data_IF_699027976112
#
_entry.id   IF_699027976112
#
_cell.length_a   1.000
_cell.length_b   1.000
_cell.length_c   1.000
_cell.angle_alpha   90.00
_cell.angle_beta   90.00
_cell.angle_gamma   90.00
#
_symmetry.space_group_name_H-M   'P 1'
#
loop_
_entity.id
_entity.type
_entity.pdbx_description
1 polymer ?
#
# COMPACT_ATOMS: atom_id res chain seq x y z
N UNK A 1 10.50 -13.81 23.78
CA UNK A 1 10.75 -12.40 23.67
C UNK A 1 12.51 -12.07 23.69
N UNK A 2 13.11 -12.61 24.48
CA UNK A 2 14.48 -12.45 25.30
C UNK A 2 15.45 -13.21 23.90
N UNK A 3 14.78 -14.59 23.25
CA UNK A 3 15.50 -15.37 22.64
C UNK A 3 15.91 -13.99 20.91
N UNK A 4 14.56 -13.33 20.79
CA UNK A 4 14.77 -12.36 19.72
C UNK A 4 15.25 -11.46 19.67
N UNK A 5 15.61 -10.89 20.97
CA UNK A 5 15.85 -9.28 21.44
C UNK A 5 17.61 -9.36 21.30
N UNK A 6 18.28 -10.87 21.80
CA UNK A 6 19.71 -11.05 22.00
C UNK A 6 19.82 -12.10 20.54
N UNK A 7 19.28 -12.87 19.84
CA UNK A 7 19.52 -13.02 18.49
C UNK A 7 20.44 -12.61 17.37
N UNK A 8 20.25 -10.52 17.62
CA UNK A 8 20.74 -10.10 16.59
C UNK A 8 21.11 -8.51 17.57
N UNK A 9 22.20 -8.14 17.18
CA UNK A 9 23.12 -7.26 18.09
C UNK A 9 23.25 -6.18 16.24
N UNK A 10 22.60 -5.47 16.81
CA UNK A 10 22.53 -4.11 15.28
C UNK A 10 23.20 -3.03 15.03
N UNK A 11 23.82 -2.98 14.24
CA UNK A 11 25.00 -1.36 14.02
C UNK A 11 23.94 -0.68 12.76
N UNK A 12 22.83 0.00 12.72
CA UNK A 12 22.08 0.72 11.56
C UNK A 12 23.68 0.92 10.61
N UNK A 13 23.99 0.13 9.17
CA UNK A 13 25.28 1.46 8.41
C UNK A 13 24.12 2.42 7.70
N UNK A 14 25.33 2.87 6.93
CA UNK A 14 24.89 4.16 6.74
C UNK A 14 24.37 3.59 4.56
N UNK A 15 22.81 3.59 4.82
CA UNK A 15 22.27 2.71 4.15
C UNK A 15 22.04 4.00 2.79
N UNK A 16 22.38 3.82 1.59
CA UNK A 16 21.97 4.60 0.24
C UNK A 16 21.13 4.00 -0.91
N UNK A 17 19.82 4.96 -0.69
CA UNK A 17 18.68 4.24 -0.98
C UNK A 17 19.06 5.04 -2.69
N UNK A 18 17.92 3.65 -3.29
CA UNK A 18 17.91 3.95 -4.81
C UNK A 18 16.35 4.07 -5.03
N UNK A 19 15.59 4.68 -6.22
CA UNK A 19 14.42 4.76 -6.49
C UNK A 19 14.19 3.28 -7.39
N UNK A 20 13.26 2.27 -6.59
CA UNK A 20 13.46 1.15 -8.06
C UNK A 20 11.87 0.85 -8.02
N UNK A 21 11.20 0.37 -8.99
CA UNK A 21 9.85 0.13 -9.46
C UNK A 21 9.78 -1.38 -9.69
N UNK A 22 8.98 -1.94 -8.98
CA UNK A 22 8.19 -3.04 -9.26
C UNK A 22 6.68 -3.05 -9.93
N UNK A 23 6.36 -4.03 -10.45
CA UNK A 23 4.99 -4.59 -10.87
C UNK A 23 4.07 -4.72 -9.88
N UNK A 24 2.43 -5.06 -9.77
CA UNK A 24 2.10 -5.56 -8.55
C UNK A 24 2.55 -6.72 -7.89
N UNK A 25 2.74 -7.45 -9.05
CA UNK A 25 2.78 -8.95 -8.87
C UNK A 25 4.62 -9.06 -8.28
N UNK A 26 5.68 -8.54 -9.07
CA UNK A 26 6.37 -8.32 -8.14
C UNK A 26 7.03 -8.06 -6.10
N UNK A 27 5.87 -6.89 -6.47
CA UNK A 27 5.59 -6.47 -4.90
C UNK A 27 4.85 -7.17 -3.55
N UNK A 28 4.51 -8.50 -4.59
CA UNK A 28 3.22 -9.50 -3.86
C UNK A 28 4.09 -9.98 -3.11
N UNK A 29 5.06 -10.36 -4.28
CA UNK A 29 6.10 -11.57 -4.20
C UNK A 29 6.98 -11.17 -2.86
N UNK A 30 7.39 -9.68 -2.95
CA UNK A 30 8.13 -9.37 -2.21
C UNK A 30 7.55 -9.13 -0.89
N UNK A 31 6.40 -8.54 -0.51
CA UNK A 31 5.57 -8.87 0.77
C UNK A 31 5.24 -10.08 1.14
N UNK A 32 5.78 -11.04 0.83
CA UNK A 32 5.84 -12.82 1.05
C UNK A 32 6.76 -13.37 1.24
N UNK A 33 7.60 -12.80 0.64
CA UNK A 33 9.26 -13.91 0.90
C UNK A 33 9.82 -13.31 1.54
N UNK A 34 10.01 -11.64 1.73
CA UNK A 34 11.31 -10.90 2.30
C UNK A 34 11.50 -10.64 3.89
N UNK A 35 9.31 -11.54 4.35
CA UNK A 35 9.90 -11.38 5.79
C UNK A 35 10.03 -12.67 6.24
N UNK A 36 10.30 -13.74 4.95
CA UNK A 36 10.41 -15.36 5.42
C UNK A 36 11.77 -15.37 5.22
N UNK A 37 12.65 -14.70 4.56
CA UNK A 37 13.91 -14.98 4.55
C UNK A 37 14.66 -13.86 5.85
N UNK A 38 14.04 -12.56 6.47
CA UNK A 38 14.52 -12.25 7.07
C UNK A 38 13.65 -12.42 8.61
N UNK A 39 13.17 -13.56 8.64
CA UNK A 39 12.69 -13.74 10.24
C UNK A 39 13.11 -13.57 11.26
N UNK A 40 14.49 -13.14 11.32
CA UNK A 40 15.13 -12.67 12.83
C UNK A 40 15.14 -11.60 12.93
N UNK A 41 15.02 -10.39 11.87
CA UNK A 41 15.49 -8.79 11.65
C UNK A 41 13.94 -8.50 11.63
N UNK A 42 12.96 -9.01 10.91
CA UNK A 42 11.32 -8.37 10.70
C UNK A 42 10.89 -8.70 11.87
N UNK A 43 9.72 -7.91 12.53
CA UNK A 43 8.74 -8.36 13.30
C UNK A 43 7.20 -8.09 12.27
N UNK A 44 6.87 -9.41 12.34
CA UNK A 44 5.60 -9.94 11.62
C UNK A 44 4.63 -10.67 12.22
N UNK A 45 3.85 -10.33 12.81
CA UNK A 45 2.76 -10.39 13.20
C UNK A 45 0.74 -11.39 12.13
N UNK A 46 0.64 -12.40 12.39
CA UNK A 46 0.09 -12.76 11.39
C UNK A 46 -1.20 -13.00 12.55
N UNK A 47 -2.48 -12.48 11.97
CA UNK A 47 -3.52 -12.84 13.32
C UNK A 47 -4.27 -14.08 13.76
N UNK A 48 -3.86 -15.05 12.88
CA UNK A 48 -4.13 -16.76 13.15
C UNK A 48 -2.84 -17.11 14.55
N UNK A 49 -1.86 -16.40 14.44
CA UNK A 49 -1.21 -16.77 15.75
C UNK A 49 -1.54 -16.37 17.18
N UNK A 50 -2.38 -15.25 16.95
CA UNK A 50 -3.39 -14.60 18.31
C UNK A 50 -4.74 -15.25 18.60
N UNK A 51 -5.89 -15.80 17.32
CA UNK A 51 -6.61 -16.53 17.29
C UNK A 51 -6.54 -17.99 17.50
N UNK A 52 -6.01 -18.98 16.87
CA UNK A 52 -5.80 -20.48 17.24
C UNK A 52 -5.88 -20.60 18.76
N UNK A 53 -4.93 -19.93 19.60
CA UNK A 53 -4.98 -20.38 21.04
C UNK A 53 -5.66 -20.29 21.46
N UNK A 54 -6.55 -19.18 21.92
CA UNK A 54 -7.75 -19.15 22.18
C UNK A 54 -8.47 -20.28 22.40
N UNK A 55 -8.65 -20.72 20.28
CA UNK A 55 -10.10 -21.46 20.23
C UNK A 55 -9.18 -23.07 20.49
N UNK A 56 -8.18 -23.21 20.91
CA UNK A 56 -7.64 -24.51 21.41
C UNK A 56 -7.88 -24.65 23.08
N UNK A 57 -7.90 -23.49 23.94
CA UNK A 57 -7.99 -23.54 25.22
C UNK A 57 -9.83 -23.96 25.30
N UNK A 58 -10.51 -23.07 23.94
CA UNK A 58 -11.61 -23.06 24.44
C UNK A 58 -12.17 -24.85 24.09
N UNK A 59 -11.80 -25.50 23.29
CA UNK A 59 -11.72 -26.95 23.06
C UNK A 59 -11.65 -27.62 24.40
N UNK A 60 -9.68 -27.43 24.85
CA UNK A 60 -9.44 -28.40 26.07
C UNK A 60 -10.99 -28.22 27.53
N UNK A 61 -11.21 -26.82 27.52
CA UNK A 61 -12.59 -26.82 28.08
C UNK A 61 -14.01 -27.22 28.27
N UNK A 62 -14.24 -28.01 26.92
CA UNK A 62 -15.64 -28.51 26.49
C UNK A 62 -15.29 -29.45 26.36
N UNK A 63 -14.55 -30.33 26.17
CA UNK A 63 -14.12 -31.69 26.02
C UNK A 63 -14.35 -32.65 27.85
N UNK A 64 -13.67 -32.24 28.82
CA UNK A 64 -14.46 -32.57 29.80
C UNK A 64 -16.15 -32.17 30.50
N UNK A 65 -16.50 -30.77 29.69
CA UNK A 65 -18.11 -30.70 30.05
C UNK A 65 -18.70 -31.36 29.18
N UNK A 66 -18.49 -31.91 27.77
CA UNK A 66 -19.27 -32.77 26.87
C UNK A 66 -18.69 -33.87 27.22
N UNK A 67 -17.87 -34.66 28.02
CA UNK A 67 -18.06 -36.31 28.12
C UNK A 67 -18.36 -36.18 29.52
N UNK A 68 -18.74 -34.90 30.65
CA UNK A 68 -19.54 -35.46 31.66
C UNK A 68 -21.05 -36.10 31.45
N UNK A 69 -21.37 -34.61 30.49
CA UNK A 69 -23.17 -34.30 30.47
C UNK A 69 -23.16 -35.64 29.01
N UNK A 70 -22.88 -35.95 27.90
CA UNK A 70 -23.27 -36.33 26.70
C UNK A 70 -22.63 -37.70 26.66
N UNK A 71 -21.38 -38.02 26.33
CA UNK A 71 -20.74 -38.80 26.35
C UNK A 71 -19.28 -39.79 26.76
N UNK A 72 -19.65 -40.14 27.35
CA UNK A 72 -18.78 -40.75 29.03
C UNK A 72 -17.48 -41.53 28.03
N UNK A 73 -18.05 -41.81 27.12
CA UNK A 73 -16.70 -42.58 26.41
C UNK A 73 -15.47 -41.99 25.92
N UNK A 74 -15.90 -40.81 25.89
CA UNK A 74 -15.04 -39.62 25.98
C UNK A 74 -13.46 -39.29 26.57
N UNK A 75 -14.21 -39.63 28.06
CA UNK A 75 -12.99 -39.66 28.68
C UNK A 75 -11.62 -40.13 28.72
N UNK A 76 -11.89 -41.49 27.60
CA UNK A 76 -10.41 -42.28 27.70
C UNK A 76 -9.32 -41.37 26.56
N UNK A 77 -10.27 -40.53 26.02
CA UNK A 77 -9.85 -39.40 24.65
C UNK A 77 -9.27 -38.21 25.25
N UNK A 78 -9.63 -37.57 26.24
CA UNK A 78 -9.59 -36.53 26.89
C UNK A 78 -8.25 -35.64 27.20
N UNK A 79 -7.64 -37.17 27.95
CA UNK A 79 -5.86 -36.36 28.28
C UNK A 79 -4.85 -36.17 27.20
N UNK A 80 -5.32 -36.77 25.79
CA UNK A 80 -4.86 -36.70 24.86
C UNK A 80 -5.17 -35.42 24.27
N UNK A 81 -6.38 -35.33 23.92
CA UNK A 81 -6.54 -33.70 23.19
C UNK A 81 -6.07 -33.20 24.04
N UNK A 82 -6.49 -33.18 25.39
CA UNK A 82 -5.71 -32.04 26.27
C UNK A 82 -4.25 -31.49 25.80
N UNK A 83 -3.80 -32.72 25.55
CA UNK A 83 -2.08 -32.37 25.38
C UNK A 83 -1.46 -32.02 24.40
N UNK A 84 -2.60 -32.61 23.13
CA UNK A 84 -2.13 -32.14 21.78
C UNK A 84 -2.59 -30.44 21.63
N UNK A 85 -3.85 -29.92 22.17
CA UNK A 85 -4.66 -28.73 22.31
C UNK A 85 -3.30 -28.13 23.23
N UNK A 86 -2.99 -28.05 24.30
CA UNK A 86 -2.05 -27.34 25.24
C UNK A 86 -0.82 -27.10 24.50
N UNK A 87 -0.60 -28.68 23.91
CA UNK A 87 0.81 -28.07 23.06
C UNK A 87 0.65 -27.68 21.83
N UNK A 88 0.17 -27.79 20.86
CA UNK A 88 -0.21 -26.76 19.87
C UNK A 88 -0.26 -24.96 19.95
N UNK A 89 -1.33 -25.05 20.85
CA UNK A 89 -1.57 -23.46 21.71
C UNK A 89 -0.24 -23.16 22.15
N UNK A 90 0.45 -23.71 22.63
CA UNK A 90 2.04 -22.87 23.70
C UNK A 90 2.54 -23.06 22.58
N UNK A 91 3.04 -23.75 21.59
CA UNK A 91 3.77 -24.03 20.37
C UNK A 91 3.92 -22.74 19.36
N UNK A 92 2.19 -22.54 18.61
CA UNK A 92 1.71 -21.66 18.02
C UNK A 92 1.85 -20.06 18.76
N UNK A 93 1.71 -19.75 20.16
CA UNK A 93 1.77 -18.76 20.60
C UNK A 93 3.31 -18.48 20.87
N UNK A 94 3.90 -19.66 21.61
CA UNK A 94 5.50 -19.09 21.44
C UNK A 94 6.07 -18.66 20.10
N UNK A 95 5.61 -18.98 18.67
CA UNK A 95 5.94 -18.66 17.81
C UNK A 95 5.90 -17.51 17.18
N UNK A 96 4.71 -17.12 17.47
CA UNK A 96 3.93 -15.84 16.98
C UNK A 96 4.86 -15.08 17.67
N UNK A 97 4.48 -15.28 19.30
CA UNK A 97 5.55 -14.20 19.95
C UNK A 97 6.93 -13.94 19.43
N UNK A 98 7.35 -14.77 19.16
CA UNK A 98 8.87 -14.82 18.27
C UNK A 98 8.86 -14.28 17.37
N UNK A 99 7.62 -14.27 16.12
CA UNK A 99 7.50 -13.63 14.78
C UNK A 99 7.15 -11.98 15.19
N UNK A 100 6.52 -12.07 16.06
CA UNK A 100 5.87 -10.78 16.49
C UNK A 100 6.93 -9.96 17.16
N UNK A 101 7.65 -9.88 17.98
CA UNK A 101 8.66 -9.32 18.60
C UNK A 101 9.47 -8.35 17.67
N UNK A 102 9.31 -7.39 17.86
CA UNK A 102 10.33 -5.97 17.42
C UNK A 102 11.70 -6.06 18.38
N UNK A 103 12.75 -5.82 17.10
CA UNK A 103 14.21 -5.72 17.45
C UNK A 103 14.77 -4.38 16.98
N UNK A 104 16.07 -4.31 17.26
CA UNK A 104 16.64 -2.62 16.94
C UNK A 104 17.02 -2.73 15.35
N UNK A 105 16.67 -4.08 14.69
CA UNK A 105 17.36 -3.96 13.38
C UNK A 105 15.47 -3.94 12.87
N UNK A 106 14.34 -4.18 13.50
CA UNK A 106 13.20 -3.91 12.91
C UNK A 106 12.61 -3.11 12.51
N UNK A 107 13.21 -1.84 12.39
CA UNK A 107 12.77 -0.55 11.97
C UNK A 107 13.28 -0.08 10.33
N UNK A 108 14.43 -1.07 10.34
CA UNK A 108 15.43 -0.60 8.73
C UNK A 108 14.59 -1.94 7.87
N UNK A 109 14.47 -3.00 8.72
CA UNK A 109 13.78 -4.66 8.03
C UNK A 109 12.40 -4.56 7.64
N UNK A 110 11.15 -3.42 8.37
CA UNK A 110 9.93 -3.42 7.98
C UNK A 110 9.62 -3.35 6.66
N UNK A 111 8.85 -3.72 6.28
CA UNK A 111 7.90 -3.60 4.87
C UNK A 111 6.98 -2.32 5.03
N UNK A 112 6.87 -1.35 5.74
CA UNK A 112 5.76 -0.87 6.46
C UNK A 112 4.76 -0.10 5.39
N UNK A 113 3.51 -0.48 5.18
CA UNK A 113 2.36 0.08 4.04
C UNK A 113 3.03 -0.87 2.97
N UNK A 114 3.86 -1.27 2.43
CA UNK A 114 3.48 -2.28 1.27
C UNK A 114 2.80 -2.93 1.07
N UNK A 115 1.90 -3.83 1.89
CA UNK A 115 0.66 -3.93 1.45
C UNK A 115 -0.48 -3.16 1.24
N UNK A 116 -1.04 -2.11 1.98
CA UNK A 116 -1.43 -1.02 1.61
C UNK A 116 -1.38 -0.64 0.27
N UNK A 117 -0.21 -0.25 -0.16
CA UNK A 117 0.20 0.43 -1.61
C UNK A 117 0.03 -0.42 -2.70
N UNK A 118 0.09 -1.81 -2.41
CA UNK A 118 -0.23 -3.15 -3.32
C UNK A 118 -1.48 -3.26 -3.78
N UNK A 119 -2.43 -3.26 -2.41
CA UNK A 119 -4.04 -3.10 -2.80
C UNK A 119 -4.71 -1.49 -3.56
N UNK A 120 -3.90 -0.13 -2.84
CA UNK A 120 -3.63 1.07 -3.60
C UNK A 120 -3.91 0.78 -5.38
N UNK A 121 -2.85 0.33 -5.27
CA UNK A 121 -2.08 0.02 -6.73
C UNK A 121 -3.46 -0.54 -7.25
N UNK A 122 -4.22 -2.01 -6.97
CA UNK A 122 -4.95 -2.82 -7.45
C UNK A 122 -6.23 -2.36 -7.85
N UNK A 123 -6.32 -0.99 -6.42
CA UNK A 123 -7.74 -0.21 -7.23
C UNK A 123 -7.38 0.46 -8.00
N UNK A 124 -6.75 1.13 -8.44
CA UNK A 124 -5.61 2.94 -9.01
C UNK A 124 -5.51 1.92 -10.22
N UNK A 125 -5.23 0.42 -11.13
CA UNK A 125 -5.11 -0.24 -11.71
C UNK A 125 -6.47 -0.28 -12.99
N UNK A 126 -8.01 -0.61 -12.13
CA UNK A 126 -8.93 -0.27 -12.40
C UNK A 126 -9.85 0.95 -12.81
N UNK A 127 -8.90 2.11 -12.59
CA UNK A 127 -8.98 3.32 -13.21
C UNK A 127 -9.37 3.46 -14.61
N UNK A 128 -10.10 3.76 -15.45
CA UNK A 128 -10.04 4.59 -17.09
C UNK A 128 -9.18 5.20 -17.08
N UNK A 129 -8.41 4.86 -17.91
CA UNK A 129 -7.14 6.05 -18.54
C UNK A 129 -5.77 6.09 -17.60
N UNK A 130 -5.83 5.04 -16.51
CA UNK A 130 -4.42 4.45 -16.30
C UNK A 130 -3.56 3.34 -16.60
N UNK A 131 -2.37 3.83 -16.73
CA UNK A 131 -1.98 2.50 -17.31
C UNK A 131 -0.68 2.42 -16.88
N UNK A 132 0.44 1.55 -17.08
CA UNK A 132 1.60 1.16 -16.24
C UNK A 132 1.90 1.29 -14.52
N UNK A 133 0.99 0.82 -14.06
CA UNK A 133 0.63 0.35 -12.37
C UNK A 133 1.25 -0.37 -12.04
N UNK A 134 2.44 0.15 -11.01
CA UNK A 134 3.92 -0.23 -10.32
C UNK A 134 3.81 0.50 -8.93
N UNK A 135 4.34 -0.21 -8.54
CA UNK A 135 4.82 0.09 -7.08
C UNK A 135 6.41 0.36 -6.63
N UNK A 136 6.40 1.84 -6.38
CA UNK A 136 7.13 2.60 -6.37
C UNK A 136 8.01 2.24 -4.81
N UNK A 137 9.56 2.17 -4.95
CA UNK A 137 10.16 2.05 -3.52
C UNK A 137 11.62 2.34 -3.61
N UNK A 138 12.06 2.84 -2.56
CA UNK A 138 13.49 3.27 -2.27
C UNK A 138 14.08 1.78 -2.24
N UNK A 139 15.44 1.34 -2.35
CA UNK A 139 15.70 -0.37 -2.14
C UNK A 139 17.67 0.56 -1.52
N UNK A 140 17.96 -0.11 -0.34
CA UNK A 140 19.37 -0.03 0.14
C UNK A 140 19.97 -1.62 0.27
N UNK A 141 21.39 -1.72 -0.15
CA UNK A 141 22.11 -2.97 -0.11
C UNK A 141 23.49 -2.79 0.57
N UNK A 142 23.68 -3.32 1.56
CA UNK A 142 24.34 -3.43 2.06
C UNK A 142 25.04 -5.08 2.82
N UNK A 143 25.81 -5.48 2.38
CA UNK A 143 26.36 -7.00 3.09
C UNK A 143 25.80 -7.91 2.61
N UNK A 144 24.55 -7.98 1.81
CA UNK A 144 24.16 -8.82 1.33
C UNK A 144 22.59 -8.40 1.55
N UNK A 145 22.27 -7.85 2.64
CA UNK A 145 21.01 -7.33 2.95
C UNK A 145 20.72 -6.11 2.20
N UNK A 146 18.85 -6.40 2.07
CA UNK A 146 18.54 -5.51 1.22
C UNK A 146 17.34 -4.55 1.98
N UNK A 147 17.32 -3.49 2.33
CA UNK A 147 16.03 -2.92 2.92
C UNK A 147 14.77 -1.81 1.72
N UNK A 148 14.06 -1.64 2.68
CA UNK A 148 12.94 -0.79 1.58
C UNK A 148 12.40 -0.25 2.16
N UNK A 149 12.24 1.20 1.85
CA UNK A 149 11.08 2.44 1.81
C UNK A 149 10.07 3.31 1.30
N UNK A 150 9.52 3.55 1.71
CA UNK A 150 8.21 4.63 0.95
C UNK A 150 7.89 4.08 0.01
N UNK A 151 7.00 2.88 -0.09
CA UNK A 151 5.99 2.44 -0.81
C UNK A 151 4.80 3.66 -1.47
N UNK A 152 5.36 3.60 -2.52
CA UNK A 152 4.03 4.40 -3.34
C UNK A 152 3.67 3.78 -4.52
N UNK A 153 2.35 3.99 -5.16
CA UNK A 153 1.67 3.69 -6.57
C UNK A 153 2.54 4.83 -7.32
N UNK A 154 2.84 4.22 -8.46
CA UNK A 154 3.35 4.67 -9.58
C UNK A 154 2.10 4.51 -10.92
N UNK A 155 1.43 5.39 -11.66
CA UNK A 155 0.91 4.85 -12.68
C UNK A 155 0.89 6.09 -13.78
N UNK A 156 0.92 6.00 -15.10
CA UNK A 156 1.35 7.17 -15.87
C UNK A 156 -0.56 6.91 -16.74
N UNK A 157 -0.62 8.16 -17.32
CA UNK A 157 -2.10 8.53 -18.13
C UNK A 157 -1.69 7.77 -19.82
N UNK A 158 -2.67 6.99 -19.87
CA UNK A 158 -2.55 6.51 -21.15
C UNK A 158 -2.71 7.48 -22.62
N UNK A 159 -1.77 7.34 -23.40
CA UNK A 159 -1.82 7.74 -24.29
C UNK A 159 -1.01 8.94 -24.19
N UNK A 160 -0.16 9.53 -23.15
CA UNK A 160 0.59 10.76 -22.73
C UNK A 160 1.39 9.64 -21.60
N UNK A 161 2.32 8.49 -21.68
CA UNK A 161 2.44 7.49 -20.96
C UNK A 161 4.36 8.38 -20.39
N UNK A 162 5.22 8.65 -21.62
CA UNK A 162 6.60 9.44 -21.31
C UNK A 162 5.94 10.82 -20.69
N UNK A 163 5.01 11.61 -20.53
CA UNK A 163 5.03 12.78 -19.85
C UNK A 163 3.99 13.01 -18.63
N UNK A 164 3.48 12.14 -18.21
CA UNK A 164 2.43 12.03 -16.90
C UNK A 164 3.38 11.10 -16.37
N UNK A 165 3.04 11.36 -14.79
CA UNK A 165 2.79 10.39 -13.83
C UNK A 165 2.20 10.60 -12.32
N UNK A 166 1.08 9.61 -12.19
CA UNK A 166 0.41 9.93 -10.65
C UNK A 166 1.43 9.16 -10.09
N UNK A 167 1.65 9.34 -8.69
CA UNK A 167 2.03 9.51 -7.37
C UNK A 167 1.34 9.11 -6.26
N UNK A 168 0.93 7.92 -5.73
CA UNK A 168 0.20 7.92 -4.32
C UNK A 168 0.43 6.81 -3.42
N UNK A 169 0.35 7.82 -2.41
CA UNK A 169 0.86 7.06 -0.78
C UNK A 169 -0.45 6.85 0.21
N UNK A 170 -0.01 5.91 0.46
CA UNK A 170 -1.21 5.40 1.91
C UNK A 170 -0.41 4.71 2.95
N UNK A 171 -1.08 5.71 3.86
CA UNK A 171 -0.58 4.87 5.61
C UNK A 171 -1.32 4.08 6.37
N UNK A 172 -2.75 4.23 5.60
CA UNK A 172 -3.57 3.40 6.60
C UNK A 172 -4.90 2.54 5.29
N UNK A 173 -4.85 1.43 5.98
CA UNK A 173 -5.62 0.67 5.22
C UNK A 173 -7.12 0.93 4.54
N UNK A 174 -6.98 0.65 3.09
CA UNK A 174 -7.95 1.19 2.27
C UNK A 174 -8.22 3.31 2.52
N UNK A 175 -7.14 3.77 2.76
CA UNK A 175 -7.40 5.21 2.78
C UNK A 175 -5.67 5.71 1.78
N UNK A 176 -6.27 6.95 1.11
CA UNK A 176 -5.03 7.90 -0.08
C UNK A 176 -4.60 9.04 1.30
N UNK A 177 -3.23 9.06 1.34
CA UNK A 177 -2.36 10.09 2.30
C UNK A 177 -2.83 11.31 1.60
N UNK A 178 -1.81 10.99 0.01
CA UNK A 178 -1.24 12.07 -0.48
C UNK A 178 -1.46 11.43 -2.34
N UNK A 179 -1.22 12.12 -3.31
CA UNK A 179 -1.78 11.86 -4.61
C UNK A 179 -0.98 12.82 -5.21
N UNK A 180 -0.03 12.79 -5.60
CA UNK A 180 0.83 14.17 -6.45
C UNK A 180 0.42 13.27 -8.10
N UNK A 181 0.23 14.17 -8.74
CA UNK A 181 0.30 14.51 -10.28
C UNK A 181 0.66 15.17 -11.11
N UNK A 182 1.96 14.59 -12.06
CA UNK A 182 2.88 15.38 -12.69
C UNK A 182 2.84 15.19 -14.17
N UNK A 183 2.84 16.70 -14.86
CA UNK A 183 3.02 16.60 -16.55
C UNK A 183 4.03 17.22 -16.89
N UNK A 184 4.87 16.66 -17.93
CA UNK A 184 6.28 17.70 -17.72
C UNK A 184 5.81 17.83 -19.25
N UNK A 185 6.54 19.23 -19.27
CA UNK A 185 5.82 19.84 -20.47
C UNK A 185 7.13 20.16 -21.07
N UNK A 186 6.95 19.54 -22.28
CA UNK A 186 8.59 19.33 -23.32
C UNK A 186 9.39 21.09 -23.70
N UNK A 187 10.36 20.75 -23.92
CA UNK A 187 11.42 21.74 -24.07
C UNK A 187 11.74 22.62 -22.36
N UNK A 188 12.08 22.48 -21.66
CA UNK A 188 13.36 22.18 -20.68
C UNK A 188 12.94 23.51 -19.53
N UNK A 189 12.05 23.95 -19.24
CA UNK A 189 10.87 25.06 -18.64
C UNK A 189 9.94 24.80 -17.90
N UNK A 190 9.56 23.49 -17.93
CA UNK A 190 8.26 23.36 -16.24
C UNK A 190 8.12 21.67 -15.94
N UNK A 191 7.71 21.76 -14.61
CA UNK A 191 6.68 20.36 -14.59
C UNK A 191 5.36 21.04 -13.81
N UNK A 192 4.18 20.42 -14.49
CA UNK A 192 3.42 20.88 -13.58
C UNK A 192 2.37 20.07 -12.42
N UNK A 193 2.34 20.33 -11.31
CA UNK A 193 1.92 19.56 -10.21
C UNK A 193 0.87 19.69 -9.99
N UNK A 194 -0.09 18.83 -9.95
CA UNK A 194 -1.11 18.68 -8.92
C UNK A 194 -1.21 17.89 -7.61
N UNK A 195 -1.31 18.37 -6.39
CA UNK A 195 -1.39 17.81 -5.53
C UNK A 195 -2.37 17.84 -4.41
N UNK A 196 -3.10 16.20 -4.09
CA UNK A 196 -3.90 16.46 -3.29
C UNK A 196 -3.27 15.85 -2.18
N UNK A 197 -4.05 16.10 -0.48
CA UNK A 197 -3.75 15.92 0.36
C UNK A 197 -4.71 15.63 1.10
N UNK A 198 -4.73 14.18 1.99
CA UNK A 198 -6.02 13.81 3.15
C UNK A 198 -6.61 15.09 4.10
N UNK A 199 -5.44 16.35 4.52
CA UNK A 199 -5.59 17.16 5.58
C UNK A 199 -6.65 18.59 4.71
N UNK A 200 -6.31 17.97 3.47
CA UNK A 200 -6.62 19.81 2.56
C UNK A 200 -7.97 19.60 1.80
N UNK A 201 -7.88 17.87 1.15
CA UNK A 201 -8.84 17.23 0.33
C UNK A 201 -9.16 18.05 -1.29
N UNK A 202 -8.66 19.16 -1.50
CA UNK A 202 -8.52 19.83 -2.61
C UNK A 202 -7.34 19.47 -3.36
N UNK A 203 -7.61 19.57 -4.54
CA UNK A 203 -5.79 19.69 -5.30
C UNK A 203 -5.60 20.98 -5.42
N UNK A 204 -4.34 21.21 -5.13
CA UNK A 204 -3.76 22.29 -5.40
C UNK A 204 -2.07 22.14 -6.62
N UNK A 205 -2.69 23.13 -7.48
CA UNK A 205 -1.78 23.24 -8.52
C UNK A 205 -0.93 24.42 -8.56
N UNK A 206 0.62 23.50 -8.99
CA UNK A 206 1.69 24.73 -9.13
C UNK A 206 2.64 24.66 -10.26
N UNK A 207 2.98 25.52 -11.02
CA UNK A 207 3.66 25.53 -11.77
C UNK A 207 5.41 25.94 -12.08
N UNK A 208 6.34 25.43 -12.64
CA UNK A 208 7.69 25.53 -12.99
C UNK A 208 8.20 27.24 -12.49
N UNK A 209 7.00 28.11 -12.95
CA UNK A 209 7.24 29.09 -12.61
C UNK A 209 6.52 29.99 -11.54
N UNK A 210 5.61 29.24 -11.40
CA UNK A 210 4.64 29.81 -10.49
C UNK A 210 5.00 28.50 -8.83
N UNK A 211 5.41 29.71 -7.56
CA UNK A 211 5.84 28.81 -6.53
C UNK A 211 4.01 29.13 -5.80
N UNK A 212 3.48 30.12 -5.89
CA UNK A 212 2.84 30.42 -5.01
C UNK A 212 1.16 29.56 -4.99
N UNK A 213 1.33 28.82 -6.19
CA UNK A 213 -0.07 27.84 -6.65
C UNK A 213 -1.42 28.33 -6.09
N UNK A 214 -2.11 27.13 -6.68
CA UNK A 214 -3.52 27.74 -6.32
C UNK A 214 -4.43 26.64 -6.19
N UNK A 215 -5.73 26.25 -5.54
CA UNK A 215 -6.53 25.35 -6.08
C UNK A 215 -7.31 25.24 -6.99
N UNK A 216 -7.32 24.02 -7.30
CA UNK A 216 -8.33 23.69 -9.12
C UNK A 216 -9.27 22.81 -8.60
N UNK A 217 -10.25 23.29 -9.48
CA UNK A 217 -11.91 22.66 -9.44
C UNK A 217 -11.63 21.38 -10.21
N UNK A 218 -12.34 20.05 -9.34
CA UNK A 218 -12.26 18.81 -9.59
C UNK A 218 -13.05 18.59 -11.44
N UNK A 219 -12.49 18.12 -12.46
CA UNK A 219 -12.78 17.64 -13.61
C UNK A 219 -14.33 17.12 -13.91
N UNK A 220 -14.10 15.80 -12.91
CA UNK A 220 -14.92 15.22 -12.83
C UNK A 220 -16.23 15.16 -11.83
N UNK A 221 -17.17 15.69 -12.58
CA UNK A 221 -18.83 15.48 -12.03
C UNK A 221 -19.06 14.59 -11.05
N UNK A 222 -19.22 15.12 -9.59
CA UNK A 222 -19.69 14.01 -8.28
C UNK A 222 -20.42 14.90 -7.56
N UNK A 223 -21.46 14.34 -6.97
CA UNK A 223 -22.31 14.62 -6.23
C UNK A 223 -21.73 15.15 -4.68
N UNK A 224 -20.49 14.08 -4.26
CA UNK A 224 -19.72 14.43 -3.22
C UNK A 224 -19.08 16.00 -3.12
N UNK A 225 -19.38 16.16 -2.29
CA UNK A 225 -19.06 17.72 -1.69
C UNK A 225 -17.56 17.93 -1.50
N UNK A 226 -16.66 16.88 -0.46
CA UNK A 226 -15.43 17.46 -0.62
C UNK A 226 -14.69 15.23 -0.93
N UNK A 227 -13.65 15.73 -1.38
CA UNK A 227 -13.08 14.17 -1.62
C UNK A 227 -12.63 13.31 -0.93
N UNK A 228 -13.16 12.22 0.06
CA UNK A 228 -12.57 11.75 1.13
C UNK A 228 -11.29 10.61 0.81
N UNK A 229 -10.58 10.47 1.69
CA UNK A 229 -9.83 9.24 1.85
C UNK A 229 -9.87 7.98 1.17
N UNK A 230 -10.94 7.92 1.41
CA UNK A 230 -11.62 6.48 0.90
C UNK A 230 -11.93 6.53 -0.54
N UNK A 231 -12.61 7.22 -0.94
CA UNK A 231 -12.76 8.22 -2.45
C UNK A 231 -11.79 7.74 -3.16
N UNK A 232 -10.51 6.59 -3.64
CA UNK A 232 -9.60 6.41 -4.42
C UNK A 232 -9.51 6.89 -5.47
N UNK A 233 -10.86 6.28 -6.00
CA UNK A 233 -11.17 5.82 -7.72
C UNK A 233 -11.47 7.04 -8.10
N UNK A 234 -12.45 8.31 -7.33
CA UNK A 234 -12.91 9.65 -7.78
C UNK A 234 -11.60 10.34 -7.56
N UNK A 235 -10.59 10.42 -6.43
CA UNK A 235 -9.47 11.36 -6.50
C UNK A 235 -8.67 10.73 -7.63
N UNK A 236 -8.62 9.55 -7.75
CA UNK A 236 -8.11 9.31 -8.99
C UNK A 236 -8.32 9.53 -10.29
N UNK A 237 -9.50 9.53 -10.79
CA UNK A 237 -10.18 10.04 -12.02
C UNK A 237 -9.56 11.75 -12.03
N UNK A 238 -10.19 12.05 -11.14
CA UNK A 238 -9.73 13.80 -11.12
C UNK A 238 -8.47 14.23 -11.13
N UNK A 239 -7.35 13.12 -10.96
CA UNK A 239 -5.87 13.88 -11.21
C UNK A 239 -5.90 13.22 -12.42
N UNK A 240 -6.25 11.88 -13.07
CA UNK A 240 -6.10 11.88 -14.61
C UNK A 240 -6.79 12.85 -15.28
N UNK A 241 -7.99 13.53 -15.13
CA UNK A 241 -8.22 14.19 -15.61
C UNK A 241 -7.52 15.29 -15.86
N UNK A 242 -7.36 16.14 -14.70
CA UNK A 242 -6.57 17.44 -14.23
C UNK A 242 -5.44 17.04 -15.19
N UNK A 243 -4.30 15.75 -15.50
CA UNK A 243 -3.13 15.40 -16.59
C UNK A 243 -3.62 15.31 -18.06
N UNK A 244 -4.63 15.19 -18.19
CA UNK A 244 -4.87 14.95 -19.52
C UNK A 244 -5.50 16.37 -19.94
N UNK A 245 -6.68 17.30 -19.62
CA UNK A 245 -7.22 18.33 -19.86
C UNK A 245 -5.71 19.60 -19.80
N UNK A 246 -4.75 19.28 -19.39
CA UNK A 246 -3.62 20.22 -19.21
C UNK A 246 -3.08 19.57 -20.66
N UNK A 247 -2.66 18.54 -20.70
CA UNK A 247 -2.04 18.38 -21.75
C UNK A 247 -2.62 18.43 -23.32
N UNK A 248 -4.10 18.39 -23.11
CA UNK A 248 -5.06 19.11 -24.58
C UNK A 248 -4.70 20.37 -24.65
N UNK A 249 -4.43 21.18 -23.69
CA UNK A 249 -4.60 22.57 -23.85
C UNK A 249 -3.15 23.10 -24.31
N UNK A 250 -2.14 22.41 -23.95
CA UNK A 250 -0.78 22.53 -24.87
C UNK A 250 -0.69 21.86 -26.24
N UNK A 251 -1.33 20.40 -26.49
CA UNK A 251 -1.30 20.18 -28.05
C UNK A 251 -2.70 20.11 -28.76
N UNK A 252 -3.72 21.35 -29.26
CA UNK A 252 -4.52 21.51 -29.11
C UNK A 252 -4.91 20.36 -30.58
N UNK A 253 -3.49 19.80 -31.55
CA UNK A 253 -3.82 19.47 -32.82
C UNK A 253 -3.76 18.08 -32.16
N UNK A 254 -3.65 17.12 -31.30
CA UNK A 254 -3.36 15.85 -31.39
C UNK A 254 -4.84 15.95 -29.88
N UNK A 255 -5.31 15.04 -30.34
CA UNK A 255 -6.58 14.84 -29.58
C UNK A 255 -7.25 13.10 -29.22
N UNK A 256 -7.24 12.81 -29.92
CA UNK A 256 -8.01 11.46 -30.23
C UNK A 256 -7.58 10.71 -29.20
N UNK A 257 -6.61 10.13 -28.24
CA UNK A 257 -6.18 9.65 -27.44
C UNK A 257 -6.63 10.08 -26.18
N UNK A 258 -6.47 11.18 -25.84
CA UNK A 258 -6.65 11.89 -24.57
C UNK A 258 -7.85 12.15 -24.60
N UNK A 259 -8.66 12.23 -25.47
CA UNK A 259 -10.40 12.95 -25.33
C UNK A 259 -11.03 11.48 -24.93
N UNK A 260 -10.78 10.84 -25.33
CA UNK A 260 -11.80 9.06 -24.95
C UNK A 260 -11.51 8.90 -23.47
N UNK A 261 -9.89 8.92 -22.68
CA UNK A 261 -9.74 8.80 -21.55
C UNK A 261 -10.80 9.60 -20.43
N UNK A 262 -10.76 11.22 -21.13
CA UNK A 262 -11.77 12.23 -20.61
C UNK A 262 -13.14 11.53 -20.83
N UNK A 263 -13.57 10.95 -21.45
CA UNK A 263 -15.01 10.38 -21.44
C UNK A 263 -15.28 9.15 -20.41
N UNK A 264 -13.92 8.38 -20.99
CA UNK A 264 -14.54 7.28 -19.97
C UNK A 264 -14.27 7.49 -18.35
N UNK A 265 -13.69 8.98 -17.89
CA UNK A 265 -14.05 8.93 -16.84
C UNK A 265 -14.97 10.02 -16.25
N UNK A 266 -15.81 10.14 -17.57
CA UNK A 266 -17.01 11.25 -17.05
C UNK A 266 -16.41 12.51 -16.35
N UNK A 267 -15.31 13.31 -17.07
CA UNK A 267 -14.32 14.62 -16.83
C UNK A 267 -15.78 15.61 -17.94
N UNK A 268 -15.80 16.54 -17.21
CA UNK A 268 -16.39 17.64 -18.37
C UNK A 268 -14.98 18.23 -18.83
N UNK A 269 -15.31 18.42 -20.02
CA UNK A 269 -14.27 19.99 -21.16
C UNK A 269 -14.57 20.88 -20.41
N UNK A 270 -13.89 21.42 -20.26
CA UNK A 270 -13.88 23.44 -19.77
C UNK A 270 -14.44 23.67 -21.15
N UNK A 271 -15.11 24.96 -20.90
CA UNK A 271 -16.13 25.51 -22.04
C UNK A 271 -14.70 25.71 -22.63
N UNK A 272 -14.94 26.13 -24.34
CA UNK A 272 -13.90 26.86 -24.43
C UNK A 272 -13.92 29.01 -24.26
N UNK A 273 -13.13 28.89 -23.82
CA UNK A 273 -12.86 30.63 -23.00
C UNK A 273 -12.68 31.69 -24.40
#
# INVERSE_FOLDING_TARGET
WYGKKRAVTYVAPNWVFRPTELTLDEAKSLAKEYPTANLRLVAYGRMWYFMVPPVLLLLILAIPLYAADIDRSLWSVAPAVYAASLGAATAIAVYGAFRATANDATNDFDLSFLRETIWLGGVQAQVPGLTRVRVGLEVAEFAGYRVFREPHVIATVQGIEEESRIQAWSEEVGALKRLLAYLATGHGHGRIVWSWHARDRDFWKTTGSDTSGYYVRPPVRTRVREMSVKDIDLVTRNAVGLVALEWLRAHPDDTTTVLDVLNRIGASLPAPS
#
